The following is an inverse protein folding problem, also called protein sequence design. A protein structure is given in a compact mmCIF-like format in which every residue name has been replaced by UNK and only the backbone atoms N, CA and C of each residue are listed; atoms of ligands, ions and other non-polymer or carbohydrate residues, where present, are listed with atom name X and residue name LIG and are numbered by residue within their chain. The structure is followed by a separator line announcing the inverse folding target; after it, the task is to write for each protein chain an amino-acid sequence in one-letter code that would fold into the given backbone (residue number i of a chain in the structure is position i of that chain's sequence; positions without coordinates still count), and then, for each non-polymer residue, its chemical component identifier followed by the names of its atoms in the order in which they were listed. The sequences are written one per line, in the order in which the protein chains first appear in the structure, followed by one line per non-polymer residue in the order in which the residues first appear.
data_IF_392647941374
#
_entry.id   IF_392647941374
#
_cell.length_a   1.000
_cell.length_b   1.000
_cell.length_c   1.000
_cell.angle_alpha   90.00
_cell.angle_beta   90.00
_cell.angle_gamma   90.00
#
_symmetry.space_group_name_H-M   'P 1'
#
loop_
_entity.id
_entity.type
_entity.pdbx_description
1 polymer ?
#
# COMPACT_ATOMS: atom_id res chain seq x y z
N UNK A 1 12.67 -5.92 21.78
CA UNK A 1 11.39 -5.86 21.63
C UNK A 1 11.20 -5.35 20.20
N UNK A 2 10.32 -5.90 19.40
CA UNK A 2 10.08 -5.19 18.06
C UNK A 2 10.68 -6.44 16.68
N UNK A 3 9.25 -6.91 16.53
CA UNK A 3 8.95 -7.99 15.46
C UNK A 3 7.83 -8.33 14.84
N UNK A 4 7.10 -6.75 14.74
CA UNK A 4 6.14 -7.18 14.22
C UNK A 4 5.16 -6.52 12.81
N UNK A 5 6.24 -6.24 12.13
CA UNK A 5 6.12 -5.28 10.61
C UNK A 5 6.34 -6.46 9.94
N UNK A 6 6.66 -7.01 9.66
CA UNK A 6 6.65 -7.95 8.80
C UNK A 6 5.91 -9.00 8.56
N UNK A 7 5.02 -9.68 9.45
CA UNK A 7 3.63 -10.54 9.71
C UNK A 7 2.58 -9.98 8.84
N UNK A 8 2.32 -8.48 9.04
CA UNK A 8 1.16 -7.92 8.34
C UNK A 8 1.32 -7.78 6.89
N UNK A 9 2.83 -7.18 6.21
CA UNK A 9 2.77 -7.31 4.67
C UNK A 9 2.93 -7.85 4.14
N UNK A 10 2.69 -9.62 4.46
CA UNK A 10 2.45 -11.22 3.85
C UNK A 10 1.15 -11.42 3.96
N UNK A 11 0.38 -10.91 4.26
CA UNK A 11 -0.84 -11.34 3.95
C UNK A 11 -1.24 -10.95 2.81
N UNK A 12 -2.42 -11.56 2.05
CA UNK A 12 -3.32 -11.90 0.97
C UNK A 12 -4.90 -11.71 1.09
N UNK A 13 -5.58 -10.77 0.36
CA UNK A 13 -7.12 -11.23 0.70
C UNK A 13 -7.59 -9.81 1.25
N UNK A 14 -6.43 -8.35 1.41
CA UNK A 14 -6.27 -7.56 2.18
C UNK A 14 -6.57 -5.60 1.55
N UNK A 15 -7.32 -5.53 2.63
CA UNK A 15 -7.98 -3.80 2.37
C UNK A 15 -6.73 -2.96 3.13
N UNK A 16 -5.59 -2.28 2.43
CA UNK A 16 -5.00 -1.51 3.13
C UNK A 16 -5.11 -0.14 2.93
N UNK A 17 -4.31 0.68 3.76
CA UNK A 17 -4.56 2.31 3.78
C UNK A 17 -2.73 2.75 3.74
N UNK A 18 -2.33 3.75 2.40
CA UNK A 18 -1.41 4.02 2.58
C UNK A 18 -1.44 5.76 2.68
N UNK A 19 -0.41 6.30 3.75
CA UNK A 19 -0.78 7.28 4.02
C UNK A 19 0.19 8.64 3.29
N UNK A 20 0.05 10.09 2.72
CA UNK A 20 1.01 10.74 2.25
C UNK A 20 1.37 11.20 3.51
N UNK A 21 3.16 11.70 3.38
CA UNK A 21 3.59 12.54 4.04
C UNK A 21 3.42 14.04 4.26
N UNK A 22 3.02 14.56 3.30
CA UNK A 22 3.03 15.34 2.96
C UNK A 22 2.02 16.76 3.01
N UNK A 23 1.00 15.31 2.78
CA UNK A 23 -0.62 16.05 3.23
C UNK A 23 -1.67 14.94 3.69
N UNK A 24 -2.86 15.57 4.13
CA UNK A 24 -3.91 14.30 5.03
C UNK A 24 -4.45 13.42 4.08
N UNK A 25 -3.91 13.32 2.26
CA UNK A 25 -4.60 12.30 1.29
C UNK A 25 -4.22 10.99 1.83
N UNK A 26 -5.02 10.26 1.74
CA UNK A 26 -4.64 8.75 2.01
C UNK A 26 -5.21 7.86 0.71
N UNK A 27 -4.75 6.90 0.55
CA UNK A 27 -4.90 6.07 -0.71
C UNK A 27 -5.65 4.42 0.09
N UNK A 28 -6.31 4.22 -0.21
CA UNK A 28 -7.18 2.74 0.08
C UNK A 28 -7.12 1.84 -0.88
N UNK A 29 -6.24 0.53 -0.92
CA UNK A 29 -6.56 -0.19 -1.95
C UNK A 29 -6.85 -1.44 -1.37
N UNK A 30 -7.52 -2.47 -2.35
CA UNK A 30 -7.06 -4.31 -1.88
C UNK A 30 -6.67 -4.84 -2.88
N UNK A 31 -6.44 -6.13 -2.07
CA UNK A 31 -5.44 -6.78 -2.97
C UNK A 31 -5.76 -8.44 -2.59
N UNK A 32 -5.98 -9.15 -3.82
CA UNK A 32 -5.86 -10.94 -3.67
C UNK A 32 -4.53 -11.26 -3.18
N UNK A 33 -3.42 -10.64 -3.84
CA UNK A 33 -1.62 -10.81 -3.57
C UNK A 33 -1.24 -10.39 -2.81
N UNK A 34 -0.31 -11.16 -1.97
CA UNK A 34 0.17 -10.83 -0.59
C UNK A 34 0.44 -9.22 -1.16
N UNK A 35 0.52 -8.58 0.08
CA UNK A 35 0.15 -6.90 0.21
C UNK A 35 1.91 -6.19 -0.07
N UNK A 36 3.00 -7.09 0.52
CA UNK A 36 4.27 -6.75 -0.03
C UNK A 36 4.58 -6.95 -1.53
N UNK A 37 4.11 -7.87 -2.07
CA UNK A 37 3.90 -7.59 -3.80
C UNK A 37 3.33 -6.40 -4.14
N UNK A 38 2.08 -5.96 -4.27
CA UNK A 38 1.57 -5.00 -4.56
C UNK A 38 1.81 -3.41 -4.31
N UNK A 39 3.06 -3.31 -3.01
CA UNK A 39 3.74 -2.39 -2.18
C UNK A 39 4.72 -2.14 -3.22
N UNK A 40 5.20 -3.87 -3.66
CA UNK A 40 6.71 -3.56 -4.28
C UNK A 40 6.23 -2.94 -6.27
N UNK A 41 5.23 -2.92 -6.28
CA UNK A 41 4.62 -2.83 -8.54
C UNK A 41 4.22 -1.07 -8.05
N UNK A 42 3.63 -0.98 -6.66
CA UNK A 42 3.72 0.68 -6.67
C UNK A 42 4.93 1.60 -6.78
N UNK A 43 5.73 1.29 -5.55
CA UNK A 43 7.17 1.40 -5.94
C UNK A 43 7.51 1.78 -7.28
N UNK A 44 7.63 0.31 -8.14
CA UNK A 44 8.23 0.38 -9.27
C UNK A 44 7.66 1.29 -10.11
N UNK A 45 5.94 1.65 -10.09
CA UNK A 45 5.47 2.60 -11.04
C UNK A 45 5.77 3.68 -10.64
N UNK A 46 6.32 4.17 -9.62
CA UNK A 46 6.71 5.63 -9.38
C UNK A 46 8.06 5.78 -9.63
N UNK A 47 9.00 4.96 -9.59
CA UNK A 47 10.46 5.22 -9.83
C UNK A 47 10.48 4.97 -11.93
N UNK A 48 9.30 4.26 -12.17
CA UNK A 48 9.42 4.23 -13.77
C UNK A 48 8.80 5.89 -14.31
N UNK A 49 8.54 6.85 -13.42
CA UNK A 49 7.42 7.77 -13.36
C UNK A 49 5.98 7.33 -14.24
N UNK A 50 5.56 6.17 -14.20
CA UNK A 50 4.20 5.96 -14.38
C UNK A 50 3.01 6.14 -13.60
N UNK A 51 1.96 6.24 -14.37
CA UNK A 51 1.06 7.06 -13.56
C UNK A 51 -0.26 5.77 -13.76
N UNK A 52 0.52 4.38 -13.35
CA UNK A 52 -0.92 3.84 -13.38
C UNK A 52 -1.58 3.31 -12.12
N UNK A 53 -1.26 3.92 -11.54
CA UNK A 53 -1.41 4.15 -9.92
C UNK A 53 -2.12 5.46 -9.77
N UNK A 54 -3.26 5.70 -8.41
CA UNK A 54 -3.22 7.21 -7.92
C UNK A 54 -1.98 7.50 -6.86
N UNK A 55 -1.60 6.66 -6.31
CA UNK A 55 -0.58 6.47 -4.92
C UNK A 55 0.73 7.33 -6.33
N UNK A 56 0.96 6.86 -7.31
CA UNK A 56 2.29 7.40 -8.44
C UNK A 56 1.69 8.43 -9.41
N UNK A 57 0.40 8.36 -9.44
CA UNK A 57 -0.08 9.60 -10.22
C UNK A 57 -0.01 10.61 -8.81
N UNK A 58 -0.53 10.78 -7.66
CA UNK A 58 -0.03 11.58 -6.81
C UNK A 58 1.24 11.87 -6.24
N UNK A 59 1.84 11.55 -6.16
CA UNK A 59 3.67 11.83 -5.42
C UNK A 59 4.12 12.50 -7.29
N UNK A 60 3.85 12.09 -8.31
CA UNK A 60 4.62 12.64 -9.68
C UNK A 60 3.56 14.07 -9.61
N UNK A 61 3.06 14.56 -9.03
CA UNK A 61 2.28 15.51 -9.80
C UNK A 61 2.03 17.07 -8.87
N UNK A 62 2.06 15.90 -7.33
CA UNK A 62 2.77 16.72 -6.15
C UNK A 62 3.96 16.89 -5.75
N UNK A 63 5.02 16.18 -6.14
CA UNK A 63 6.17 15.93 -5.62
C UNK A 63 6.32 15.12 -4.22
N UNK A 64 5.07 15.14 -3.68
CA UNK A 64 4.98 14.29 -2.34
C UNK A 64 5.35 12.70 -1.87
N UNK A 65 5.81 12.60 -0.88
CA UNK A 65 6.56 11.22 -0.19
C UNK A 65 5.21 10.50 -0.02
N UNK A 66 5.40 9.21 -0.16
CA UNK A 66 4.19 8.23 0.48
C UNK A 66 5.00 7.64 1.51
N UNK A 67 4.13 7.44 2.15
CA UNK A 67 4.40 6.66 3.49
C UNK A 67 4.31 4.77 3.41
N UNK A 68 5.91 4.49 3.43
CA UNK A 68 5.60 2.76 2.69
C UNK A 68 5.90 2.08 4.11
N UNK A 69 6.39 2.85 4.95
CA UNK A 69 7.04 2.29 6.46
C UNK A 69 5.63 1.77 7.66
N UNK A 70 4.52 2.81 7.40
CA UNK A 70 3.23 2.88 8.48
C UNK A 70 1.86 2.55 7.29
N UNK A 71 1.89 1.67 6.65
CA UNK A 71 0.85 0.51 6.38
C UNK A 71 -0.05 -0.06 6.51
N UNK A 72 -1.29 0.61 6.73
CA UNK A 72 -2.57 0.20 7.62
C UNK A 72 -3.33 -0.92 7.11
N UNK A 73 -3.43 -2.29 7.65
CA UNK A 73 -4.54 -3.55 7.58
C UNK A 73 -5.48 -2.69 7.89
N UNK A 74 -6.79 -2.14 6.86
CA UNK A 74 -8.29 -1.91 7.13
C UNK A 74 -9.28 -3.41 7.52
N UNK A 75 -8.86 -3.95 6.79
CA UNK A 75 -9.67 -5.44 6.71
C UNK A 75 -8.60 -6.46 6.01
N UNK A 76 -9.08 -7.60 6.60
CA UNK A 76 -8.17 -8.74 5.93
C UNK A 76 -9.45 -9.49 5.55
N UNK A 77 -9.94 -10.45 3.90
CA UNK A 77 -11.01 -11.38 3.83
C UNK A 77 -10.66 -12.90 4.69
N UNK A 78 -11.39 -13.26 5.93
CA UNK A 78 -11.19 -14.75 6.19
C UNK A 78 -12.06 -15.23 5.61
N UNK A 79 -11.16 -16.30 4.34
CA UNK A 79 -12.49 -17.26 3.97
C UNK A 79 -13.40 -17.95 4.49
N UNK A 80 -14.13 -17.21 4.33
CA UNK A 80 -15.39 -18.42 5.18
C UNK A 80 -15.57 -19.49 4.14
N UNK A 81 -14.39 -20.69 3.58
CA UNK A 81 -15.08 -21.88 3.12
C UNK A 81 -17.00 -22.49 3.81
N UNK A 82 -18.32 -22.15 3.69
CA UNK A 82 -19.33 -22.82 3.74
C UNK A 82 -19.30 -24.25 3.08
#
# INVERSE_FOLDING_TARGET
MGKDKLDKIDNSNVVYKINCCNCDCSYVGQTKRKLKTRIKEHKADIRKSNNHSVVSLHQLQYGHQIDWENINILDSERLFYK
#
